data_IF_043086710370
#
_entry.id   IF_043086710370
#
_cell.length_a   1.000
_cell.length_b   1.000
_cell.length_c   1.000
_cell.angle_alpha   90.00
_cell.angle_beta   90.00
_cell.angle_gamma   90.00
#
_symmetry.space_group_name_H-M   'P 1'
#
loop_
_entity.id
_entity.type
_entity.pdbx_description
1 polymer ?
#
# COMPACT_ATOMS: atom_id res chain seq x y z
N UNK A 1 1.88 7.29 -10.46
CA UNK A 1 2.09 6.11 -10.04
C UNK A 1 1.88 5.14 -11.31
N UNK A 2 1.38 5.45 -12.15
CA UNK A 2 1.20 4.41 -13.77
C UNK A 2 2.46 4.97 -14.08
N UNK A 3 2.69 5.88 -14.18
CA UNK A 3 4.71 6.05 -14.79
C UNK A 3 5.51 5.27 -14.42
N UNK A 4 5.60 5.91 -12.95
CA UNK A 4 6.36 4.72 -12.23
C UNK A 4 6.18 3.21 -12.56
N UNK A 5 5.29 2.56 -12.04
CA UNK A 5 5.13 1.43 -12.98
C UNK A 5 5.34 0.54 -14.28
N UNK A 6 4.99 1.31 -15.06
CA UNK A 6 5.83 1.05 -16.28
C UNK A 6 6.87 1.23 -16.01
N UNK A 7 7.88 1.94 -15.48
CA UNK A 7 9.04 2.18 -15.62
C UNK A 7 10.27 0.76 -14.94
N UNK A 8 9.25 0.59 -13.90
CA UNK A 8 9.55 -0.32 -12.78
C UNK A 8 8.80 -1.44 -12.30
N UNK A 9 9.02 -2.53 -12.95
CA UNK A 9 7.75 -3.74 -13.30
C UNK A 9 7.83 -4.46 -12.12
N UNK A 10 8.81 -4.39 -10.87
CA UNK A 10 8.44 -5.10 -9.79
C UNK A 10 7.94 -4.42 -9.01
N UNK A 11 8.09 -3.02 -8.69
CA UNK A 11 7.71 -2.17 -8.24
C UNK A 11 5.78 -2.32 -8.39
N UNK A 12 6.02 -2.01 -9.56
CA UNK A 12 4.03 -2.62 -9.94
C UNK A 12 3.64 -3.60 -9.02
N UNK A 13 4.27 -4.67 -9.12
CA UNK A 13 4.19 -5.98 -8.28
C UNK A 13 4.06 -5.62 -7.21
N UNK A 14 4.62 -5.80 -6.17
CA UNK A 14 4.33 -5.03 -4.90
C UNK A 14 3.36 -4.23 -4.83
N UNK A 15 3.34 -2.66 -5.95
CA UNK A 15 1.65 -2.27 -5.66
C UNK A 15 0.46 -3.17 -5.81
N UNK A 16 0.33 -3.99 -7.06
CA UNK A 16 -0.83 -4.69 -7.01
C UNK A 16 -0.74 -6.14 -5.93
N UNK A 17 0.12 -6.77 -5.81
CA UNK A 17 -0.20 -7.60 -4.62
C UNK A 17 -0.41 -6.83 -3.48
N UNK A 18 -0.04 -6.05 -2.61
CA UNK A 18 -0.42 -4.98 -1.50
C UNK A 18 -1.98 -4.90 -1.75
N UNK A 19 -2.15 -4.65 -2.86
CA UNK A 19 -3.93 -3.81 -3.49
C UNK A 19 -4.98 -4.83 -3.36
N UNK A 20 -4.23 -5.59 -3.93
CA UNK A 20 -4.75 -7.57 -3.84
C UNK A 20 -4.50 -8.14 -2.45
N UNK A 21 -4.12 -8.08 -1.81
CA UNK A 21 -4.04 -8.46 -0.19
C UNK A 21 -4.89 -7.60 0.42
N UNK A 22 -4.83 -6.54 0.45
CA UNK A 22 -5.33 -5.92 1.08
C UNK A 22 -7.60 -5.85 1.17
N UNK A 23 -7.45 -5.71 -0.76
CA UNK A 23 -8.91 -6.33 -1.07
C UNK A 23 -9.43 -7.84 -0.31
N UNK A 24 -8.56 -8.19 -0.58
CA UNK A 24 -9.00 -9.92 -0.11
C UNK A 24 -9.24 -9.52 1.74
N UNK A 25 -8.50 -8.99 2.52
CA UNK A 25 -8.86 -8.59 3.70
C UNK A 25 -9.89 -7.93 4.36
N UNK A 26 -10.07 -7.17 3.03
CA UNK A 26 -11.65 -6.02 3.59
C UNK A 26 -12.67 -6.81 3.37
N UNK A 27 -12.84 -7.78 1.67
CA UNK A 27 -14.06 -8.59 1.47
C UNK A 27 -14.31 -9.50 2.62
N UNK A 28 -13.55 -9.94 3.77
CA UNK A 28 -13.92 -10.80 4.56
C UNK A 28 -14.65 -10.03 5.59
N UNK A 29 -14.29 -8.84 5.56
CA UNK A 29 -15.00 -8.04 7.03
C UNK A 29 -16.42 -7.43 6.14
N UNK A 30 -16.49 -7.61 5.31
CA UNK A 30 -17.63 -7.57 4.57
C UNK A 30 -18.71 -6.02 5.02
N UNK A 31 -17.82 -5.20 4.10
CA UNK A 31 -17.74 -3.95 4.54
C UNK A 31 -17.73 -3.11 3.32
N UNK A 32 -18.19 -1.93 3.24
CA UNK A 32 -18.30 -0.73 2.13
C UNK A 32 -16.73 -0.17 2.36
N UNK A 33 -15.92 -0.21 1.25
CA UNK A 33 -14.67 0.51 1.47
C UNK A 33 -14.61 0.89 0.24
N UNK A 34 -13.14 2.22 -0.04
CA UNK A 34 -12.51 2.46 -1.41
C UNK A 34 -10.94 2.13 -0.58
N UNK A 35 -10.43 1.40 -2.25
CA UNK A 35 -8.94 1.80 -1.84
C UNK A 35 -8.20 1.85 -2.86
N UNK A 36 -7.14 2.83 -3.14
CA UNK A 36 -6.80 3.53 -3.87
C UNK A 36 -4.80 3.59 -3.74
N UNK A 37 -3.80 3.54 -4.45
CA UNK A 37 -2.60 3.79 -4.65
C UNK A 37 -2.55 4.94 -5.20
N UNK A 38 -1.69 5.93 -4.90
CA UNK A 38 -1.54 7.46 -5.11
C UNK A 38 0.48 7.48 -4.67
N UNK A 39 0.68 8.92 -5.66
CA UNK A 39 2.23 9.53 -4.69
C UNK A 39 2.23 10.73 -4.32
N UNK A 40 1.85 10.61 -3.33
CA UNK A 40 1.94 11.98 -2.73
C UNK A 40 3.87 12.61 -3.26
N UNK A 41 3.71 14.08 -3.31
CA UNK A 41 4.86 14.65 -3.15
C UNK A 41 5.16 15.41 -1.66
N UNK A 42 6.00 15.01 -0.85
CA UNK A 42 6.59 15.54 0.30
C UNK A 42 7.16 16.93 -0.18
N UNK A 43 7.44 17.83 0.70
CA UNK A 43 8.15 19.11 0.59
C UNK A 43 8.72 19.74 0.62
N UNK A 44 9.62 18.36 0.88
CA UNK A 44 11.52 17.65 0.75
C UNK A 44 11.89 17.00 -0.74
N UNK A 45 11.14 17.09 -1.83
CA UNK A 45 11.42 16.29 -2.88
C UNK A 45 11.70 15.23 -2.96
N UNK A 46 11.15 14.54 -1.97
CA UNK A 46 10.96 13.36 -1.74
C UNK A 46 9.34 12.41 -2.27
N UNK A 47 9.32 11.75 -3.11
CA UNK A 47 8.26 11.35 -3.67
C UNK A 47 7.56 9.83 -2.91
N UNK A 48 6.34 9.86 -2.12
CA UNK A 48 6.56 8.93 -1.13
C UNK A 48 4.55 8.50 -1.95
N UNK A 49 5.22 6.93 -2.36
CA UNK A 49 4.13 6.04 -2.64
C UNK A 49 3.24 5.44 -1.44
N UNK A 50 1.94 5.69 -1.85
CA UNK A 50 1.11 5.75 -0.58
C UNK A 50 0.09 4.86 -1.27
N UNK A 51 0.02 3.81 -0.51
CA UNK A 51 -1.01 3.12 -0.76
C UNK A 51 -2.46 3.18 0.93
N UNK A 52 -4.08 3.82 -0.04
CA UNK A 52 -4.58 4.49 0.71
C UNK A 52 -5.85 3.79 0.83
N UNK A 53 -6.33 2.76 2.40
CA UNK A 53 -7.76 2.71 2.66
C UNK A 53 -8.64 3.37 3.33
N UNK A 54 -9.38 3.30 2.12
CA UNK A 54 -10.79 4.40 3.48
C UNK A 54 -11.80 3.62 3.57
N UNK A 55 -12.33 3.78 4.47
CA UNK A 55 -13.38 2.80 4.58
C UNK A 55 -14.28 3.40 6.20
N UNK A 56 -15.59 2.62 6.65
CA UNK A 56 -16.56 2.87 7.70
C UNK A 56 -15.79 2.02 9.12
N UNK A 57 -15.27 2.62 9.83
CA UNK A 57 -15.29 1.41 10.94
C UNK A 57 -16.51 1.72 12.41
N UNK A 58 -16.66 0.78 12.77
CA UNK A 58 -17.37 0.52 13.91
C UNK A 58 -16.86 1.29 14.93
N UNK A 59 -15.73 0.64 15.53
CA UNK A 59 -14.48 1.49 16.41
C UNK A 59 -13.42 1.21 16.28
N UNK A 60 -12.86 2.00 16.92
CA UNK A 60 -11.02 2.44 17.07
C UNK A 60 -10.19 0.99 17.12
N UNK A 61 -10.73 -0.25 17.43
CA UNK A 61 -10.06 -1.31 17.82
C UNK A 61 -9.76 -2.26 16.48
N UNK A 62 -11.73 -1.96 15.73
CA UNK A 62 -11.71 -2.32 14.58
C UNK A 62 -10.24 -1.96 13.01
N UNK A 63 -10.65 -0.33 13.26
CA UNK A 63 -9.50 0.52 12.13
C UNK A 63 -8.08 -0.03 12.96
N UNK A 64 -7.59 -0.28 14.04
CA UNK A 64 -6.27 -0.73 14.61
C UNK A 64 -5.72 -2.24 13.86
N UNK A 65 -6.67 -2.95 14.74
CA UNK A 65 -6.30 -4.32 13.85
C UNK A 65 -6.23 -4.29 12.20
N UNK A 66 -6.96 -3.76 11.50
CA UNK A 66 -6.90 -3.87 9.95
C UNK A 66 -5.49 -3.01 10.14
N UNK A 67 -5.46 -1.99 10.31
CA UNK A 67 -4.50 -1.40 10.11
C UNK A 67 -3.04 -2.05 10.57
N UNK A 68 -2.78 -3.07 11.09
CA UNK A 68 -1.97 -3.68 11.81
C UNK A 68 -1.93 -5.29 10.86
N UNK A 69 -3.01 -5.83 10.13
CA UNK A 69 -2.60 -6.44 8.99
C UNK A 69 -2.57 -6.22 7.94
N UNK A 70 -2.93 -4.85 7.33
CA UNK A 70 -2.51 -4.35 6.13
C UNK A 70 -1.29 -4.19 6.19
N UNK A 71 -0.82 -3.35 7.28
CA UNK A 71 0.73 -3.48 7.10
C UNK A 71 1.70 -4.51 7.07
N UNK A 72 1.07 -5.34 7.85
CA UNK A 72 2.09 -7.24 7.79
C UNK A 72 2.23 -7.31 6.65
N UNK A 73 0.97 -7.31 5.72
CA UNK A 73 0.85 -7.64 4.04
C UNK A 73 1.76 -6.80 3.15
N UNK A 74 1.82 -5.21 3.78
CA UNK A 74 2.24 -4.58 2.44
C UNK A 74 3.87 -4.78 3.20
N UNK A 75 4.30 -4.91 4.28
CA UNK A 75 6.07 -5.08 4.67
C UNK A 75 6.13 -6.69 4.01
N UNK A 76 5.53 -7.48 4.08
CA UNK A 76 5.75 -8.72 3.35
C UNK A 76 6.08 -8.78 1.78
N UNK A 77 5.23 -8.23 0.99
CA UNK A 77 5.14 -7.55 0.06
C UNK A 77 6.39 -6.54 -0.44
N UNK A 78 6.62 -5.95 0.23
CA UNK A 78 8.15 -5.08 0.23
C UNK A 78 9.37 -5.93 0.31
N UNK A 79 9.39 -6.57 1.52
CA UNK A 79 10.26 -7.55 1.56
C UNK A 79 10.72 -8.26 0.02
N UNK A 80 9.57 -9.16 -0.10
CA UNK A 80 9.28 -9.79 -1.62
C UNK A 80 9.82 -8.99 -2.75
N UNK A 81 9.79 -7.74 -2.91
CA UNK A 81 10.01 -6.84 -3.68
C UNK A 81 11.40 -6.34 -4.11
N UNK A 82 11.99 -6.00 -2.58
CA UNK A 82 13.32 -5.91 -2.57
C UNK A 82 14.49 -6.74 -2.74
N UNK A 83 13.76 -8.33 -2.57
CA UNK A 83 14.53 -9.35 -2.77
C UNK A 83 14.25 -9.53 -4.43
N UNK A 84 13.37 -9.02 -5.21
CA UNK A 84 13.24 -9.74 -6.74
C UNK A 84 13.84 -8.14 -7.61
N UNK A 85 13.75 -7.11 -6.80
CA UNK A 85 14.29 -6.08 -7.60
C UNK A 85 16.03 -5.98 -7.75
N UNK A 86 16.40 -5.89 -9.02
CA UNK A 86 18.10 -5.62 -9.23
C UNK A 86 18.13 -4.07 -9.35
N UNK A 87 17.59 -3.74 -9.67
CA UNK A 87 17.95 -1.92 -10.10
C UNK A 87 17.45 -1.17 -8.44
N UNK A 88 18.57 -0.54 -8.28
CA UNK A 88 18.47 0.16 -7.00
C UNK A 88 17.74 1.30 -7.35
N UNK A 89 17.23 2.10 -8.20
CA UNK A 89 15.97 2.82 -7.65
C UNK A 89 14.88 2.56 -7.67
N UNK A 90 15.04 1.53 -8.67
CA UNK A 90 13.45 0.20 -7.95
C UNK A 90 13.25 -0.05 -6.75
N UNK A 91 14.39 -0.58 -5.87
CA UNK A 91 14.29 -0.80 -4.51
C UNK A 91 14.17 0.41 -4.22
N UNK A 92 14.55 1.54 -4.00
CA UNK A 92 14.01 2.59 -3.12
C UNK A 92 12.46 2.89 -3.63
N UNK A 93 12.34 3.02 -4.19
CA UNK A 93 10.69 3.21 -4.89
C UNK A 93 9.93 2.16 -4.44
N UNK A 94 10.28 0.74 -4.15
CA UNK A 94 9.76 0.03 -3.30
C UNK A 94 9.52 -0.03 -1.56
N UNK A 95 10.91 0.79 -1.38
CA UNK A 95 10.96 0.80 0.10
C UNK A 95 10.30 2.20 0.60
N UNK A 96 10.20 2.83 -0.05
CA UNK A 96 9.27 4.50 -0.44
C UNK A 96 7.93 3.83 -0.10
N UNK A 97 7.49 2.44 -0.26
CA UNK A 97 6.03 2.26 -0.13
C UNK A 97 5.32 2.27 1.13
N UNK A 98 4.59 3.59 1.31
CA UNK A 98 3.34 3.68 2.97
C UNK A 98 2.05 2.83 2.38
N UNK A 99 1.59 2.53 4.17
CA UNK A 99 0.34 2.28 4.37
C UNK A 99 -0.86 3.42 4.92
N UNK A 100 -1.53 4.14 4.23
CA UNK A 100 -2.26 4.92 5.07
C UNK A 100 -3.76 4.40 5.48
N UNK A 101 -4.71 4.64 6.56
CA UNK A 101 -5.69 4.29 6.71
C UNK A 101 -6.90 5.11 7.13
N UNK A 102 -7.75 5.40 6.30
CA UNK A 102 -8.73 6.45 7.18
C UNK A 102 -10.18 6.62 7.74
N UNK A 103 -10.84 6.65 8.28
CA UNK A 103 -12.56 6.86 8.60
C UNK A 103 -12.82 7.35 7.56
N UNK A 104 -14.15 7.00 6.56
CA UNK A 104 -15.21 7.54 6.10
C UNK A 104 -15.96 8.27 7.05
N UNK A 105 -16.59 8.99 7.51
CA UNK A 105 -16.83 10.77 8.47
C UNK A 105 -18.60 9.97 7.95
#
# INVERSE_FOLDING_TARGET
MRSKIARYPIFGEVVYESLAGIHELLQRTNKNYTLFAYVRKVEDRWHENILHIQMHFKNTHERDTLWNRASEKLRENIQSGIRKATDPEEKLEIENILCAVRSEK
#
